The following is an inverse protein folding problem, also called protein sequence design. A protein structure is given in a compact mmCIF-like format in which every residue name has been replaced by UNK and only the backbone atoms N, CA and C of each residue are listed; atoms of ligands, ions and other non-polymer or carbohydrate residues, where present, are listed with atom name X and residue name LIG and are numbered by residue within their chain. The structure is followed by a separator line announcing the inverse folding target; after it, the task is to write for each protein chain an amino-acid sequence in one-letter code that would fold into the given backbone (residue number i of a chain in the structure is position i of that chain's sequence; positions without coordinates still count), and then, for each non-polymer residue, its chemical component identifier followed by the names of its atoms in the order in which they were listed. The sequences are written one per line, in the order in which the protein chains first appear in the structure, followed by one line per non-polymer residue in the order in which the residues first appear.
data_IF_216530284957
#
_entry.id   IF_216530284957
#
_cell.length_a   1.000
_cell.length_b   1.000
_cell.length_c   1.000
_cell.angle_alpha   90.00
_cell.angle_beta   90.00
_cell.angle_gamma   90.00
#
_symmetry.space_group_name_H-M   'P 1'
#
loop_
_entity.id
_entity.type
_entity.pdbx_description
1 polymer ?
#
# COMPACT_ATOMS: atom_id res chain seq x y z
N UNK A 1 9.31 -31.28 -41.13
CA UNK A 1 10.40 -29.79 -40.57
C UNK A 1 9.40 -29.07 -39.81
N UNK A 2 9.87 -29.30 -38.47
CA UNK A 2 8.94 -28.73 -37.03
C UNK A 2 8.32 -27.13 -37.38
N UNK A 3 7.23 -26.81 -37.12
CA UNK A 3 7.08 -25.36 -36.89
C UNK A 3 7.71 -25.49 -35.82
N UNK A 4 8.24 -24.07 -35.41
CA UNK A 4 8.66 -23.24 -34.24
C UNK A 4 7.73 -22.16 -34.34
N UNK A 5 6.50 -22.72 -33.42
CA UNK A 5 5.62 -21.25 -32.48
C UNK A 5 6.78 -19.92 -32.09
N UNK A 6 6.74 -18.98 -32.63
CA UNK A 6 6.88 -17.49 -31.78
C UNK A 6 5.88 -17.51 -30.83
N UNK A 7 6.03 -17.60 -29.63
CA UNK A 7 5.20 -17.22 -28.86
C UNK A 7 5.71 -15.75 -28.35
N UNK A 8 4.59 -15.25 -29.08
CA UNK A 8 4.11 -13.75 -28.86
C UNK A 8 3.84 -13.61 -27.59
N UNK A 9 4.66 -12.88 -26.64
CA UNK A 9 4.22 -12.41 -24.92
C UNK A 9 3.03 -11.91 -25.05
N UNK A 10 2.20 -11.75 -24.18
CA UNK A 10 1.12 -11.59 -23.61
C UNK A 10 0.89 -9.89 -23.55
N UNK A 11 2.30 -9.02 -23.32
CA UNK A 11 1.72 -7.79 -22.88
C UNK A 11 1.95 -6.64 -24.49
N UNK A 12 1.87 -7.66 -25.70
CA UNK A 12 1.84 -6.21 -26.74
C UNK A 12 0.63 -6.55 -27.53
N UNK A 13 -0.52 -5.46 -26.90
CA UNK A 13 -1.76 -5.16 -27.30
C UNK A 13 -1.62 -3.61 -26.94
N UNK A 14 -1.80 -2.81 -27.66
CA UNK A 14 -2.21 -1.65 -27.60
C UNK A 14 -3.53 -1.39 -26.88
N UNK A 15 -3.70 -0.87 -25.56
CA UNK A 15 -4.55 -0.90 -25.44
C UNK A 15 -4.80 0.23 -25.73
N UNK A 16 -6.04 0.56 -26.47
CA UNK A 16 -7.13 1.89 -27.16
C UNK A 16 -8.33 1.68 -26.39
N UNK A 17 -8.12 3.18 -25.58
CA UNK A 17 -9.64 3.20 -24.18
C UNK A 17 -10.46 3.60 -25.37
N UNK A 18 -11.37 2.60 -24.34
CA UNK A 18 -12.54 3.50 -24.81
C UNK A 18 -13.38 4.37 -24.18
N UNK A 19 -13.98 5.47 -24.30
CA UNK A 19 -14.22 6.88 -23.50
C UNK A 19 -15.38 6.05 -22.07
N UNK A 20 -14.83 6.66 -21.11
CA UNK A 20 -15.80 6.50 -20.11
C UNK A 20 -16.82 7.50 -20.02
N UNK A 21 -17.83 6.63 -19.85
CA UNK A 21 -18.86 7.53 -19.52
C UNK A 21 -19.11 8.12 -18.30
N UNK A 22 -19.62 9.55 -18.26
CA UNK A 22 -19.40 10.09 -16.66
C UNK A 22 -20.21 9.90 -16.07
N UNK A 23 -19.28 8.93 -14.65
CA UNK A 23 -20.14 8.71 -13.99
C UNK A 23 -20.37 9.88 -12.83
N UNK A 24 -21.61 9.40 -12.03
CA UNK A 24 -22.09 10.64 -10.98
C UNK A 24 -21.01 10.61 -10.15
N UNK A 25 -20.71 11.89 -9.78
CA UNK A 25 -20.20 12.56 -9.04
C UNK A 25 -20.18 11.87 -7.08
N UNK A 26 -19.36 10.34 -7.32
CA UNK A 26 -20.06 9.88 -6.17
C UNK A 26 -19.49 10.65 -5.02
N UNK A 27 -17.81 11.70 -4.76
CA UNK A 27 -17.77 12.28 -3.88
C UNK A 27 -17.65 13.53 -3.74
N UNK A 28 -18.24 14.46 -4.40
CA UNK A 28 -17.90 16.27 -4.15
C UNK A 28 -18.69 16.76 -3.70
N UNK A 29 -19.11 16.55 -2.30
CA UNK A 29 -19.36 17.04 -0.82
C UNK A 29 -18.73 16.47 0.63
N UNK A 30 -17.78 15.43 0.14
CA UNK A 30 -16.48 15.57 1.52
C UNK A 30 -15.64 16.38 0.91
N UNK A 31 -15.10 17.39 1.27
CA UNK A 31 -14.30 18.53 1.57
C UNK A 31 -13.09 16.80 2.28
N UNK A 32 -11.85 16.65 0.66
CA UNK A 32 -10.79 15.70 1.04
C UNK A 32 -10.50 16.39 2.51
N UNK A 33 -10.48 15.78 3.33
CA UNK A 33 -10.45 15.64 4.93
C UNK A 33 -8.70 15.31 4.50
N UNK A 34 -7.63 15.25 4.48
CA UNK A 34 -6.34 14.83 3.97
C UNK A 34 -6.76 13.79 4.76
N UNK A 35 -6.36 12.46 4.06
CA UNK A 35 -6.47 11.21 4.51
C UNK A 35 -5.18 11.18 5.24
N UNK A 36 -4.43 10.69 6.56
CA UNK A 36 -3.20 10.67 6.84
C UNK A 36 -2.68 9.72 6.00
N UNK A 37 -1.00 10.26 5.90
CA UNK A 37 -0.74 8.92 4.71
C UNK A 37 0.35 8.72 6.38
N UNK A 38 -0.37 7.72 6.13
CA UNK A 38 0.36 6.88 7.64
C UNK A 38 0.84 5.43 6.88
N UNK A 39 2.60 5.45 7.32
CA UNK A 39 3.20 4.61 7.10
C UNK A 39 3.80 3.56 8.21
N UNK A 40 4.04 1.80 8.03
CA UNK A 40 4.31 1.60 9.35
C UNK A 40 5.55 0.56 8.46
N UNK A 41 6.67 0.30 9.73
CA UNK A 41 7.68 -0.75 9.32
C UNK A 41 8.52 -1.10 10.32
N UNK A 42 9.24 -2.21 10.27
CA UNK A 42 10.29 -2.73 10.92
C UNK A 42 11.45 -2.04 11.07
N UNK A 43 11.72 -1.60 12.28
CA UNK A 43 13.18 -1.24 12.61
C UNK A 43 13.87 -2.59 13.01
N UNK A 44 15.03 -3.76 11.91
CA UNK A 44 15.08 -4.83 12.43
C UNK A 44 17.20 -4.34 12.91
N UNK A 45 17.17 -3.83 13.78
CA UNK A 45 18.64 -3.09 14.32
C UNK A 45 18.59 -4.43 15.35
N UNK A 46 20.22 -5.03 15.16
CA UNK A 46 19.85 -6.61 15.65
C UNK A 46 20.10 -6.40 17.51
N UNK A 47 20.06 -5.65 17.75
CA UNK A 47 19.94 -5.03 19.24
C UNK A 47 18.44 -4.81 19.76
N UNK A 48 17.48 -4.61 19.02
CA UNK A 48 16.19 -4.18 19.09
C UNK A 48 15.41 -3.94 18.14
N UNK A 49 14.47 -5.34 17.96
CA UNK A 49 13.45 -5.28 16.93
C UNK A 49 12.51 -4.07 17.31
N UNK A 50 11.91 -3.26 16.81
CA UNK A 50 10.90 -2.27 17.30
C UNK A 50 9.94 -2.34 15.90
N UNK A 51 8.89 -2.23 15.93
CA UNK A 51 7.77 -1.55 15.09
C UNK A 51 6.91 -0.47 15.24
N UNK A 52 7.02 0.68 14.40
CA UNK A 52 6.96 1.93 14.02
C UNK A 52 5.88 1.79 13.00
N UNK A 53 5.28 3.40 13.66
CA UNK A 53 4.01 3.40 12.73
C UNK A 53 3.97 5.21 12.76
N UNK A 54 4.17 5.60 11.18
CA UNK A 54 4.08 7.09 11.39
C UNK A 54 3.30 7.60 10.61
N UNK A 55 2.78 9.33 10.92
CA UNK A 55 1.95 9.69 10.21
C UNK A 55 3.38 10.60 9.28
N UNK A 56 3.42 10.41 8.23
CA UNK A 56 4.66 11.05 7.22
C UNK A 56 4.21 12.34 6.74
N UNK A 57 3.19 13.00 7.31
CA UNK A 57 2.63 14.24 6.79
C UNK A 57 2.08 15.15 7.97
N UNK A 58 2.71 14.72 8.89
CA UNK A 58 3.18 15.69 10.09
C UNK A 58 4.21 15.25 10.48
N UNK A 59 5.21 16.20 11.18
CA UNK A 59 6.41 16.42 12.00
C UNK A 59 5.81 15.63 13.73
N UNK A 60 6.93 15.05 14.21
CA UNK A 60 6.50 14.13 15.45
C UNK A 60 5.50 13.45 15.97
N UNK A 61 4.73 12.63 14.34
CA UNK A 61 3.50 12.28 14.85
C UNK A 61 3.72 10.95 14.57
N UNK A 62 4.57 9.97 15.12
CA UNK A 62 4.94 8.68 15.02
C UNK A 62 5.23 7.73 16.61
N UNK A 63 5.17 6.66 16.86
CA UNK A 63 5.06 5.58 17.81
C UNK A 63 5.69 4.52 17.45
N UNK A 64 6.19 3.74 18.15
CA UNK A 64 7.01 2.95 18.07
C UNK A 64 6.76 1.70 19.19
N UNK A 65 7.03 0.36 19.39
CA UNK A 65 6.35 -0.88 20.15
C UNK A 65 7.36 -1.37 20.45
N UNK A 66 8.14 -2.10 21.06
CA UNK A 66 9.12 -2.60 20.90
C UNK A 66 8.72 -4.22 20.90
N UNK A 67 9.27 -4.78 20.30
CA UNK A 67 8.81 -6.75 19.95
C UNK A 67 8.38 -6.89 20.66
N UNK A 68 9.12 -7.06 22.13
CA UNK A 68 9.17 -8.23 23.32
C UNK A 68 7.52 -7.35 24.07
N UNK A 69 7.23 -6.35 24.02
CA UNK A 69 5.80 -5.21 24.36
C UNK A 69 4.74 -5.56 23.12
N UNK A 70 5.03 -5.76 22.21
CA UNK A 70 4.14 -5.91 21.43
C UNK A 70 2.81 -7.14 21.71
N UNK A 71 1.82 -7.21 21.65
CA UNK A 71 0.98 -8.02 21.64
C UNK A 71 0.67 -9.12 21.05
N UNK A 72 1.13 -10.88 21.09
CA UNK A 72 1.19 -11.34 20.07
C UNK A 72 -0.27 -11.97 19.35
N UNK A 73 0.00 -12.29 18.07
CA UNK A 73 -1.16 -12.23 17.22
C UNK A 73 -2.36 -13.12 18.23
N UNK A 74 -1.88 -14.34 18.51
CA UNK A 74 -2.86 -15.17 19.53
C UNK A 74 -3.55 -14.94 20.63
N UNK A 75 -3.23 -13.59 21.23
CA UNK A 75 -3.98 -12.35 22.17
C UNK A 75 -5.04 -11.78 21.52
N UNK A 76 -4.75 -11.70 20.70
CA UNK A 76 -5.50 -10.69 19.86
C UNK A 76 -7.30 -11.44 19.83
N UNK A 77 -7.68 -11.49 21.26
CA UNK A 77 -9.22 -12.01 21.03
C UNK A 77 -9.98 -11.12 20.81
#
# INVERSE_FOLDING_TARGET
MSTMSRSSTPWDEPDTKPRDPPLPHARDALEPVSSPDVMASIDATPSRSEFVIADVSREDAWVSVEESDATVLEEWC
#
